data_IF_664020172586
#
_entry.id   IF_664020172586
#
_cell.length_a   1.000
_cell.length_b   1.000
_cell.length_c   1.000
_cell.angle_alpha   90.00
_cell.angle_beta   90.00
_cell.angle_gamma   90.00
#
_symmetry.space_group_name_H-M   'P 1'
#
loop_
_entity.id
_entity.type
_entity.pdbx_description
1 polymer ?
#
# COMPACT_ATOMS: atom_id res chain seq x y z
N UNK A 1 -25.19 30.57 38.71
CA UNK A 1 -25.20 31.05 37.32
C UNK A 1 -24.04 30.00 36.35
N UNK A 2 -24.57 29.20 35.63
CA UNK A 2 -24.15 28.18 35.07
C UNK A 2 -22.52 28.76 34.43
N UNK A 3 -21.73 27.81 34.39
CA UNK A 3 -20.36 27.66 33.55
C UNK A 3 -20.51 27.09 32.06
N UNK A 4 -21.24 27.59 31.35
CA UNK A 4 -21.16 27.50 29.89
C UNK A 4 -19.60 26.29 29.78
N UNK A 5 -19.73 25.16 29.61
CA UNK A 5 -18.91 24.23 28.96
C UNK A 5 -18.71 24.71 27.62
N UNK A 6 -17.40 24.98 27.03
CA UNK A 6 -17.13 25.25 25.83
C UNK A 6 -17.18 24.19 24.89
N UNK A 7 -17.91 23.94 24.27
CA UNK A 7 -18.29 23.24 23.44
C UNK A 7 -17.04 22.29 22.38
N UNK A 8 -16.26 23.14 22.54
CA UNK A 8 -14.52 22.77 22.10
C UNK A 8 -13.43 21.77 23.21
N UNK A 9 -13.75 22.32 24.16
CA UNK A 9 -12.74 21.75 25.22
C UNK A 9 -12.44 20.41 25.16
N UNK A 10 -14.19 19.64 24.98
CA UNK A 10 -14.02 18.10 24.76
C UNK A 10 -13.35 17.64 23.43
N UNK A 11 -13.82 18.10 22.42
CA UNK A 11 -12.76 17.64 20.95
C UNK A 11 -11.38 17.72 21.38
N UNK A 12 -11.11 19.02 21.91
CA UNK A 12 -9.68 18.99 22.03
C UNK A 12 -8.52 17.66 22.69
N UNK A 13 -9.36 17.94 24.16
CA UNK A 13 -8.91 16.92 25.07
C UNK A 13 -8.85 14.98 24.49
N UNK A 14 -10.07 15.07 23.63
CA UNK A 14 -10.18 13.61 23.07
C UNK A 14 -9.12 13.48 22.14
N UNK A 15 -8.74 14.61 21.19
CA UNK A 15 -7.83 14.17 20.37
C UNK A 15 -6.40 14.23 20.58
N UNK A 16 -6.23 14.96 21.67
CA UNK A 16 -4.90 14.86 22.57
C UNK A 16 -4.91 13.19 23.23
N UNK A 17 -5.63 13.35 23.64
CA UNK A 17 -5.86 11.31 23.86
C UNK A 17 -5.38 10.42 23.17
N UNK A 18 -6.32 10.73 21.85
CA UNK A 18 -5.93 9.76 20.74
C UNK A 18 -4.30 9.80 20.43
N UNK A 19 -3.87 11.20 19.89
CA UNK A 19 -2.59 11.27 19.64
C UNK A 19 -1.72 10.85 20.09
N UNK A 20 -1.54 10.91 21.38
CA UNK A 20 -0.82 10.48 22.86
C UNK A 20 -0.85 8.69 22.97
N UNK A 21 -2.33 8.15 22.60
CA UNK A 21 -2.74 6.57 22.78
C UNK A 21 -1.28 5.90 21.53
N UNK A 22 -1.84 7.26 20.07
CA UNK A 22 -0.97 6.39 19.01
C UNK A 22 0.22 6.65 19.31
N UNK A 23 0.98 7.77 19.44
CA UNK A 23 2.48 7.82 19.83
C UNK A 23 3.10 7.11 20.51
N UNK A 24 2.40 6.44 21.49
CA UNK A 24 2.69 5.32 22.72
C UNK A 24 2.42 4.25 21.74
N UNK A 25 2.04 3.72 21.23
CA UNK A 25 1.70 2.73 20.32
C UNK A 25 2.68 2.36 19.51
N UNK A 26 2.88 3.36 18.61
CA UNK A 26 4.08 3.96 17.30
C UNK A 26 5.40 3.56 18.15
N UNK A 27 5.69 4.18 19.48
CA UNK A 27 7.11 4.13 20.10
C UNK A 27 7.04 3.27 20.77
N UNK A 28 6.40 2.01 20.62
CA UNK A 28 6.91 0.76 21.31
C UNK A 28 6.29 -0.24 20.31
N UNK A 29 6.64 -0.28 18.62
CA UNK A 29 6.04 -0.69 17.77
C UNK A 29 4.63 -1.37 18.22
N UNK A 30 4.13 -0.86 18.04
CA UNK A 30 2.31 -1.56 18.42
C UNK A 30 1.47 -0.65 17.30
N UNK A 31 1.54 -0.79 15.96
CA UNK A 31 1.33 -0.47 15.04
C UNK A 31 0.39 -1.77 13.57
N UNK A 32 0.07 -2.64 14.28
CA UNK A 32 0.08 -3.63 13.40
C UNK A 32 -1.63 -3.60 12.81
N UNK A 33 -2.62 -3.53 13.46
CA UNK A 33 -3.71 -2.80 13.03
C UNK A 33 -3.95 -1.93 11.97
N UNK A 34 -3.28 -0.92 12.41
CA UNK A 34 -3.03 0.55 11.33
C UNK A 34 -2.58 0.01 9.96
N UNK A 35 -1.58 -0.76 10.36
CA UNK A 35 -0.85 -0.99 9.04
C UNK A 35 -1.11 -2.46 8.05
N UNK A 36 -2.03 -3.01 9.32
CA UNK A 36 -3.11 -4.23 8.33
C UNK A 36 -4.10 -2.98 7.17
N UNK A 37 -4.81 -2.35 7.71
CA UNK A 37 -6.20 -1.18 7.43
C UNK A 37 -4.95 -0.27 5.93
N UNK A 38 -4.12 0.28 6.72
CA UNK A 38 -3.30 0.97 5.77
C UNK A 38 -2.94 0.26 4.22
N UNK A 39 -2.57 -0.94 4.43
CA UNK A 39 -1.69 -1.38 3.21
C UNK A 39 -3.32 -2.15 2.34
N UNK A 40 -4.05 -2.67 3.15
CA UNK A 40 -5.50 -3.00 2.02
C UNK A 40 -6.19 -1.75 1.70
N UNK A 41 -5.97 -0.20 2.30
CA UNK A 41 -6.28 1.29 1.46
C UNK A 41 -5.06 1.83 0.94
N UNK A 42 -3.96 1.11 0.71
CA UNK A 42 -2.97 1.78 -0.33
C UNK A 42 -3.20 0.87 -1.27
N UNK A 43 -3.41 -0.50 -1.16
CA UNK A 43 -3.49 -1.75 -2.41
C UNK A 43 -4.51 -1.12 -2.64
N UNK A 44 -5.95 -0.76 -2.61
CA UNK A 44 -7.18 -0.89 -3.69
C UNK A 44 -6.39 0.27 -4.35
N UNK A 45 -6.28 1.56 -3.45
CA UNK A 45 -5.33 2.78 -4.21
C UNK A 45 -4.69 2.84 -5.59
N UNK A 46 -4.01 1.96 -5.19
CA UNK A 46 -2.17 1.81 -6.20
C UNK A 46 -3.32 0.71 -6.84
N UNK A 47 -4.15 -0.04 -6.98
CA UNK A 47 -4.60 -1.16 -8.23
C UNK A 47 -5.41 -0.43 -8.76
N UNK A 48 -6.16 0.49 -8.26
CA UNK A 48 -6.96 1.58 -8.89
C UNK A 48 -5.95 2.30 -10.16
N UNK A 49 -4.91 2.83 -9.58
CA UNK A 49 -4.13 3.54 -10.66
C UNK A 49 -3.23 2.68 -12.03
N UNK A 50 -3.23 1.65 -11.13
CA UNK A 50 -2.22 0.06 -12.20
C UNK A 50 -3.33 0.05 -13.19
N UNK A 51 -4.88 -0.09 -12.58
CA UNK A 51 -5.87 -0.43 -13.60
C UNK A 51 -6.02 0.51 -14.72
N UNK A 52 -6.14 1.92 -14.25
CA UNK A 52 -6.60 2.81 -15.10
C UNK A 52 -4.81 3.43 -16.63
N UNK A 53 -3.65 3.14 -15.70
CA UNK A 53 -2.72 3.00 -16.76
C UNK A 53 -2.79 2.11 -17.53
N UNK A 54 -3.16 0.84 -16.83
CA UNK A 54 -3.05 -0.36 -18.28
C UNK A 54 -3.64 -0.20 -18.92
N UNK A 55 -5.20 0.35 -18.26
CA UNK A 55 -6.18 0.34 -19.52
C UNK A 55 -6.08 1.42 -20.71
N UNK A 56 -5.02 2.41 -20.30
CA UNK A 56 -4.97 3.59 -21.04
C UNK A 56 -3.49 2.62 -22.78
N UNK A 57 -2.83 1.89 -21.67
CA UNK A 57 -2.19 0.57 -22.53
C UNK A 57 -2.95 -0.26 -22.88
N UNK A 58 -4.40 -0.67 -23.26
CA UNK A 58 -5.21 -1.49 -23.58
C UNK A 58 -4.54 -2.82 -23.20
N UNK A 59 -4.05 -3.09 -21.58
CA UNK A 59 -3.84 -4.08 -21.71
C UNK A 59 -2.83 -5.39 -22.56
N UNK A 60 -2.24 -4.89 -23.36
CA UNK A 60 -1.68 -5.32 -24.61
C UNK A 60 -0.31 -6.38 -23.86
N UNK A 61 -0.26 -6.57 -22.55
CA UNK A 61 0.38 -7.82 -22.14
C UNK A 61 -0.57 -8.53 -21.09
N UNK A 62 -0.52 -10.01 -21.19
CA UNK A 62 -1.08 -10.81 -20.13
C UNK A 62 -0.63 -10.45 -18.92
N UNK A 63 0.58 -10.06 -18.72
CA UNK A 63 1.57 -9.83 -17.78
C UNK A 63 0.70 -8.31 -17.05
N UNK A 64 -0.37 -7.35 -17.44
CA UNK A 64 -0.80 -6.46 -17.15
C UNK A 64 -1.99 -6.56 -15.94
N UNK A 65 -2.46 -7.64 -16.10
CA UNK A 65 -3.43 -8.43 -15.65
C UNK A 65 -3.34 -8.88 -14.21
N UNK A 66 -2.02 -9.42 -14.03
CA UNK A 66 -1.22 -9.64 -12.31
C UNK A 66 -1.67 -8.59 -11.48
N UNK A 67 -1.36 -7.53 -11.30
CA UNK A 67 -1.49 -6.75 -10.64
C UNK A 67 -3.22 -7.09 -10.07
N UNK A 68 -4.35 -6.75 -11.06
CA UNK A 68 -5.69 -6.88 -10.02
C UNK A 68 -5.83 -7.81 -9.93
N UNK A 69 -5.17 -9.07 -10.32
CA UNK A 69 -5.67 -10.76 -10.11
C UNK A 69 -4.77 -11.12 -8.28
N UNK A 70 -4.12 -10.22 -8.10
CA UNK A 70 -3.19 -10.24 -6.79
C UNK A 70 -3.84 -9.12 -5.17
N UNK A 71 -4.33 -8.50 -6.38
CA UNK A 71 -5.18 -7.01 -5.05
C UNK A 71 -6.13 -8.06 -4.13
N UNK A 72 -7.10 -8.62 -4.67
CA UNK A 72 -7.93 -9.12 -3.73
C UNK A 72 -7.73 -9.79 -2.30
N UNK A 73 -6.96 -10.71 -2.64
CA UNK A 73 -6.31 -11.38 -1.57
C UNK A 73 -5.79 -10.65 -0.56
N UNK A 74 -4.81 -9.50 -0.64
CA UNK A 74 -4.20 -8.69 0.13
C UNK A 74 -5.20 -7.32 0.46
N UNK A 75 -6.48 -7.58 0.47
CA UNK A 75 -7.20 -6.30 0.94
C UNK A 75 -8.21 -7.38 1.54
N UNK A 76 -8.65 -8.11 1.27
CA UNK A 76 -9.29 -8.80 2.01
C UNK A 76 -8.27 -9.17 3.41
N UNK A 77 -6.77 -9.78 3.17
CA UNK A 77 -6.16 -10.04 4.73
C UNK A 77 -5.95 -9.04 5.21
N UNK A 78 -5.75 -7.88 4.92
CA UNK A 78 -5.36 -6.49 5.06
C UNK A 78 -6.76 -5.54 5.79
N UNK A 79 -8.05 -5.97 5.69
CA UNK A 79 -9.15 -5.57 6.03
C UNK A 79 -9.58 -6.54 7.29
N UNK A 80 -9.31 -7.97 7.05
CA UNK A 80 -9.39 -8.74 7.95
C UNK A 80 -8.38 -8.80 9.23
N UNK A 81 -7.31 -8.46 9.12
CA UNK A 81 -6.19 -8.38 9.84
C UNK A 81 -6.38 -7.05 11.05
N UNK A 82 -7.02 -5.89 10.44
CA UNK A 82 -7.42 -5.15 11.46
C UNK A 82 -8.40 -5.55 12.53
N UNK A 83 -9.11 -6.70 12.02
CA UNK A 83 -9.93 -7.50 13.32
C UNK A 83 -9.64 -8.62 13.99
N UNK A 84 -8.41 -9.15 12.96
CA UNK A 84 -8.16 -10.24 13.35
C UNK A 84 -6.52 -10.79 13.65
N UNK A 85 -5.81 -11.03 14.75
CA UNK A 85 -4.64 -11.47 14.88
C UNK A 85 -4.07 -12.56 13.93
N UNK A 86 -5.19 -13.34 14.12
CA UNK A 86 -4.86 -14.85 12.69
C UNK A 86 -4.94 -14.47 11.91
N UNK A 87 -5.31 -13.27 11.19
CA UNK A 87 -5.13 -12.85 9.57
C UNK A 87 -4.35 -11.60 9.66
N UNK A 88 -3.88 -10.76 10.43
CA UNK A 88 -2.54 -10.25 10.31
C UNK A 88 -1.04 -10.74 10.89
N UNK A 89 -1.33 -11.99 11.28
CA UNK A 89 0.30 -12.74 11.38
C UNK A 89 -0.09 -14.01 10.30
N UNK A 90 -0.71 -14.26 9.76
CA UNK A 90 -0.95 -15.68 8.79
C UNK A 90 -0.87 -15.12 7.39
N UNK A 91 -2.39 -14.75 7.05
CA UNK A 91 -2.37 -14.51 5.71
C UNK A 91 -2.27 -13.48 5.39
N UNK A 92 -2.44 -11.93 5.63
CA UNK A 92 -1.43 -10.56 5.50
C UNK A 92 0.06 -10.69 4.87
N UNK A 93 1.01 -11.52 5.28
CA UNK A 93 2.19 -11.75 5.52
C UNK A 93 2.42 -12.41 3.99
N UNK A 94 1.37 -13.17 3.69
CA UNK A 94 1.51 -14.14 2.04
C UNK A 94 1.63 -13.33 1.54
N UNK A 95 0.22 -12.62 1.71
CA UNK A 95 -0.77 -12.05 0.57
C UNK A 95 0.16 -10.92 -0.03
N UNK A 96 0.83 -10.04 1.15
CA UNK A 96 1.46 -8.95 0.94
C UNK A 96 2.90 -9.13 0.38
N UNK A 97 3.61 -10.45 0.62
CA UNK A 97 5.21 -10.82 -0.11
C UNK A 97 4.66 -11.06 -1.82
N UNK A 98 3.24 -12.05 -2.11
CA UNK A 98 3.01 -12.18 -3.48
C UNK A 98 2.66 -10.70 -4.27
N UNK A 99 1.53 -9.77 -3.08
CA UNK A 99 1.27 -8.48 -3.79
C UNK A 99 3.03 -7.75 -3.91
N UNK A 100 4.04 -7.84 -3.15
CA UNK A 100 5.33 -7.32 -3.09
C UNK A 100 6.18 -7.84 -4.43
N UNK A 101 6.55 -9.11 -4.59
CA UNK A 101 6.84 -9.55 -5.24
C UNK A 101 6.34 -8.98 -6.78
N UNK A 102 4.90 -9.04 -6.94
CA UNK A 102 4.50 -8.60 -8.31
C UNK A 102 4.71 -7.46 -8.84
N UNK A 103 4.94 -6.10 -7.52
CA UNK A 103 5.17 -5.53 -7.97
C UNK A 103 6.72 -5.33 -8.56
N UNK A 104 7.69 -5.93 -7.87
CA UNK A 104 8.80 -6.11 -8.46
C UNK A 104 9.18 -6.49 -9.80
N UNK A 105 8.48 -7.61 -9.62
CA UNK A 105 8.12 -8.30 -11.40
C UNK A 105 7.89 -7.15 -12.13
N UNK A 106 6.82 -6.18 -12.17
CA UNK A 106 6.48 -5.38 -12.79
C UNK A 106 7.10 -4.22 -12.98
N UNK A 107 7.88 -3.65 -11.96
CA UNK A 107 9.30 -3.14 -11.91
C UNK A 107 10.07 -3.13 -12.94
N UNK A 108 10.69 -4.98 -13.15
CA UNK A 108 11.09 -5.06 -14.76
C UNK A 108 10.69 -5.14 -15.73
N UNK A 109 9.19 -5.31 -15.93
CA UNK A 109 8.70 -5.36 -16.94
C UNK A 109 8.81 -3.88 -17.55
N UNK A 110 8.36 -2.54 -16.82
CA UNK A 110 8.35 -1.11 -16.87
C UNK A 110 10.20 -0.90 -17.32
N UNK A 111 10.89 -1.31 -16.27
CA UNK A 111 12.49 -0.69 -17.04
C UNK A 111 12.68 -1.33 -18.20
N UNK A 112 12.47 -2.58 -18.59
CA UNK A 112 12.22 -3.64 -19.93
C UNK A 112 11.81 -3.01 -20.61
N UNK A 113 10.47 -2.40 -20.65
CA UNK A 113 9.95 -1.56 -21.81
C UNK A 113 10.30 -0.04 -22.24
N UNK A 114 11.25 0.85 -20.99
CA UNK A 114 11.82 1.61 -21.34
C UNK A 114 13.10 1.00 -22.26
N UNK A 115 13.38 0.25 -22.07
CA UNK A 115 14.92 0.02 -22.84
C UNK A 115 14.87 -0.77 -24.45
N UNK A 116 13.38 -0.97 -24.66
CA UNK A 116 12.74 -1.48 -26.22
C UNK A 116 12.64 -0.15 -26.87
N UNK A 117 12.19 0.70 -26.53
CA UNK A 117 12.14 2.28 -27.18
C UNK A 117 13.11 2.67 -27.82
N UNK A 118 12.70 3.35 -29.16
CA UNK A 118 13.69 3.87 -30.00
C UNK A 118 14.95 4.43 -29.25
N UNK A 119 16.35 3.97 -29.24
CA UNK A 119 17.82 4.32 -28.96
C UNK A 119 17.41 4.05 -27.19
N UNK A 120 16.58 3.07 -26.43
CA UNK A 120 16.75 2.71 -25.27
C UNK A 120 17.04 3.25 -23.80
N UNK A 121 17.98 3.18 -22.86
CA UNK A 121 18.53 3.33 -22.26
C UNK A 121 19.24 4.96 -22.19
N UNK A 122 19.92 4.64 -23.62
CA UNK A 122 20.82 6.26 -24.28
C UNK A 122 20.04 7.23 -24.25
N UNK A 123 18.61 7.12 -24.11
CA UNK A 123 17.85 8.28 -24.24
C UNK A 123 16.61 8.02 -23.06
N UNK A 124 17.44 8.04 -21.97
CA UNK A 124 16.39 7.93 -20.54
C UNK A 124 15.69 9.35 -20.78
N UNK A 125 16.00 10.71 -20.53
CA UNK A 125 15.08 11.68 -20.40
C UNK A 125 14.25 11.83 -21.30
N UNK A 126 14.09 11.03 -22.51
CA UNK A 126 13.05 10.98 -23.11
C UNK A 126 12.12 9.71 -22.83
N UNK A 127 12.71 7.97 -23.11
CA UNK A 127 11.77 7.31 -22.68
C UNK A 127 11.55 7.09 -21.19
N UNK A 128 12.10 7.20 -20.50
CA UNK A 128 11.69 7.10 -19.07
C UNK A 128 10.41 8.03 -18.57
N UNK A 129 9.82 9.58 -18.98
CA UNK A 129 8.50 10.29 -19.06
C UNK A 129 7.71 9.54 -20.41
N UNK A 130 8.35 9.52 -21.46
CA UNK A 130 7.30 8.96 -22.42
C UNK A 130 6.86 6.99 -21.91
N UNK A 131 7.74 6.24 -21.63
CA UNK A 131 7.52 5.19 -21.60
C UNK A 131 6.59 4.40 -20.27
N UNK A 132 6.57 3.38 -19.98
CA UNK A 132 5.89 2.81 -18.71
C UNK A 132 6.17 3.18 -17.70
N UNK A 133 5.58 3.73 -16.72
CA UNK A 133 5.93 4.90 -15.70
C UNK A 133 6.82 3.90 -14.58
N UNK A 134 7.64 3.98 -14.79
CA UNK A 134 8.97 3.15 -13.84
C UNK A 134 8.61 3.19 -12.55
N UNK A 135 8.36 4.17 -11.73
CA UNK A 135 8.18 4.12 -10.49
C UNK A 135 6.81 3.46 -9.57
N UNK A 136 5.48 3.31 -10.67
CA UNK A 136 4.35 3.01 -10.32
C UNK A 136 4.71 1.41 -9.18
N UNK A 137 5.31 0.64 -10.11
CA UNK A 137 5.18 -0.81 -9.96
C UNK A 137 5.98 -0.90 -8.49
N UNK A 138 6.78 0.02 -8.60
CA UNK A 138 7.48 0.20 -7.57
C UNK A 138 6.91 0.48 -5.54
N UNK A 139 5.98 1.54 -6.04
CA UNK A 139 5.01 1.52 -5.22
C UNK A 139 3.96 0.46 -4.78
N UNK A 140 3.70 -0.37 -5.48
CA UNK A 140 2.72 -2.05 -5.20
C UNK A 140 3.70 -2.50 -4.07
N UNK A 141 5.47 -2.44 -4.66
CA UNK A 141 6.51 -2.83 -3.64
C UNK A 141 6.05 -2.69 -2.56
N UNK A 142 6.26 -1.26 -1.99
CA UNK A 142 6.14 -0.70 -0.73
C UNK A 142 4.63 -1.46 0.14
N UNK A 143 3.79 -0.96 -0.95
CA UNK A 143 2.19 -1.45 -0.01
C UNK A 143 2.30 -3.19 -0.11
N UNK A 144 2.85 -3.62 -0.65
CA UNK A 144 3.24 -5.37 -0.16
C UNK A 144 3.64 -5.95 0.99
N UNK A 145 5.31 -4.88 0.86
CA UNK A 145 6.09 -4.64 2.20
C UNK A 145 5.66 -4.45 3.31
N UNK A 146 4.53 -3.37 3.32
CA UNK A 146 3.58 -2.93 4.60
C UNK A 146 2.94 -4.19 5.12
N UNK A 147 2.11 -4.90 4.61
CA UNK A 147 1.47 -6.15 4.71
C UNK A 147 2.55 -6.78 5.53
N UNK A 148 3.48 -7.13 5.12
CA UNK A 148 4.62 -8.03 5.73
C UNK A 148 5.22 -7.67 7.14
N UNK A 149 5.38 -6.00 6.94
CA UNK A 149 6.23 -5.66 7.96
C UNK A 149 4.64 -5.55 9.23
N UNK A 150 3.24 -5.12 9.03
CA UNK A 150 2.09 -5.69 10.03
C UNK A 150 2.60 -7.08 10.61
N UNK A 151 2.82 -7.95 9.87
CA UNK A 151 3.07 -9.40 10.49
C UNK A 151 4.25 -9.52 11.42
N UNK A 152 5.25 -8.16 11.53
CA UNK A 152 6.43 -8.60 12.38
C UNK A 152 6.09 -7.40 14.02
N UNK A 153 5.19 -6.39 13.62
CA UNK A 153 4.76 -5.85 14.70
C UNK A 153 3.63 -6.31 15.72
N UNK A 154 3.38 -5.43 17.04
CA UNK A 154 2.44 -5.64 17.92
C UNK A 154 1.13 -5.00 17.44
N UNK A 155 0.76 -5.88 18.13
CA UNK A 155 -0.93 -5.26 18.04
C UNK A 155 -1.60 -4.29 19.19
N UNK A 156 -1.61 -3.36 18.28
CA UNK A 156 -2.16 -1.76 19.16
C UNK A 156 -3.26 -2.19 20.07
N UNK A 157 -2.72 -1.35 21.54
CA UNK A 157 -3.68 -1.85 22.50
C UNK A 157 -4.48 -0.18 22.72
#
# INVERSE_FOLDING_TARGET
MFLMDKPGGDLVEEAEYFVDRALRNIAHGRFERSLSGLTAFAALVTTAEVYFEHYRASFGNKWMWSPIVVTPPVVVAGVAGVFSKRWAKRWLPITGAIYAANGLMGQYFHARGVARRPGGWRLYTYNVPMGPPIAAPGLMSIVGAMGVLAAILRREK
#
